data_IF_815833786057
#
_entry.id   IF_815833786057
#
_cell.length_a   1.000
_cell.length_b   1.000
_cell.length_c   1.000
_cell.angle_alpha   90.00
_cell.angle_beta   90.00
_cell.angle_gamma   90.00
#
_symmetry.space_group_name_H-M   'P 1'
#
loop_
_entity.id
_entity.type
_entity.pdbx_description
1 polymer ?
#
# COMPACT_ATOMS: atom_id res chain seq x y z
N UNK A 1 11.44 11.90 -5.58
CA UNK A 1 11.00 11.24 -4.37
C UNK A 1 10.49 11.89 -3.03
N UNK A 2 10.41 12.96 -2.58
CA UNK A 2 10.27 13.93 -1.48
C UNK A 2 8.35 14.67 -1.32
N UNK A 3 8.00 14.11 -2.82
CA UNK A 3 6.74 14.51 -3.25
C UNK A 3 5.54 13.21 -2.68
N UNK A 4 5.99 11.90 -2.74
CA UNK A 4 4.60 11.30 -1.77
C UNK A 4 4.75 11.74 -0.32
N UNK A 5 5.95 11.77 0.40
CA UNK A 5 6.03 11.99 1.88
C UNK A 5 5.71 13.67 2.21
N UNK A 6 5.46 14.52 1.63
CA UNK A 6 4.87 16.18 1.26
C UNK A 6 3.54 15.92 1.31
N UNK A 7 2.95 14.89 0.19
CA UNK A 7 1.39 15.35 -0.30
C UNK A 7 0.64 14.16 0.94
N UNK A 8 0.95 12.79 0.80
CA UNK A 8 0.89 12.20 1.76
C UNK A 8 0.86 12.32 2.99
N UNK A 9 2.16 11.88 3.72
CA UNK A 9 2.64 11.96 4.96
C UNK A 9 3.56 10.33 4.68
N UNK A 10 3.40 9.52 3.53
CA UNK A 10 4.03 8.33 3.23
C UNK A 10 5.44 8.28 3.88
N UNK A 11 5.83 7.32 4.58
CA UNK A 11 7.12 6.96 5.21
C UNK A 11 8.03 6.12 4.00
N UNK A 12 8.95 6.68 3.93
CA UNK A 12 10.14 5.80 2.73
C UNK A 12 11.27 5.47 3.75
N UNK A 13 11.77 3.84 3.80
CA UNK A 13 13.09 3.49 4.28
C UNK A 13 13.54 2.83 3.30
N UNK A 14 14.99 2.84 3.62
CA UNK A 14 15.77 1.73 2.90
C UNK A 14 16.24 1.19 3.86
N UNK A 15 15.79 -0.06 3.27
CA UNK A 15 16.66 -1.65 3.98
C UNK A 15 17.95 -2.04 3.48
N UNK A 16 18.90 -2.19 4.49
CA UNK A 16 20.07 -2.99 4.02
C UNK A 16 19.50 -4.50 4.97
N UNK A 17 20.76 -5.36 4.03
CA UNK A 17 20.76 -6.81 4.72
C UNK A 17 21.35 -6.78 6.06
N UNK A 18 21.99 -5.78 6.50
CA UNK A 18 22.35 -5.05 7.61
C UNK A 18 21.87 -4.37 8.42
N UNK A 19 20.67 -4.55 9.22
CA UNK A 19 19.48 -3.66 10.08
C UNK A 19 20.19 -2.46 10.51
N UNK A 20 21.33 -2.50 10.92
CA UNK A 20 21.66 -1.08 11.27
C UNK A 20 22.53 -0.23 10.45
N UNK A 21 21.94 -0.59 9.14
CA UNK A 21 23.28 0.13 8.00
C UNK A 21 21.32 0.81 6.84
N UNK A 22 20.13 0.33 7.62
CA UNK A 22 19.40 0.25 7.17
C UNK A 22 18.88 2.48 7.82
N UNK A 23 18.04 2.93 6.75
CA UNK A 23 17.87 3.90 7.19
C UNK A 23 16.36 4.66 6.97
N UNK A 24 15.93 6.00 7.78
CA UNK A 24 14.44 6.32 7.43
C UNK A 24 15.07 7.78 6.18
N UNK A 25 14.80 7.40 4.88
CA UNK A 25 14.95 8.18 4.67
C UNK A 25 13.66 9.68 4.18
N UNK A 26 12.48 8.76 4.85
CA UNK A 26 11.61 10.12 4.66
C UNK A 26 10.13 9.56 6.09
N UNK A 27 10.24 10.13 7.30
CA UNK A 27 9.70 9.86 8.36
C UNK A 27 7.96 9.87 7.72
N UNK A 28 7.49 8.81 8.31
CA UNK A 28 5.84 9.05 8.29
C UNK A 28 5.33 9.85 8.63
N UNK A 29 4.35 10.63 8.25
CA UNK A 29 3.88 11.79 8.90
C UNK A 29 2.28 11.94 8.73
N UNK A 30 1.18 11.86 9.99
CA UNK A 30 0.06 12.21 9.56
C UNK A 30 -0.44 13.71 9.18
N UNK A 31 -1.48 13.36 7.58
CA UNK A 31 -1.57 14.30 6.61
C UNK A 31 -2.79 14.32 6.18
N UNK A 32 -3.49 14.60 6.34
CA UNK A 32 -5.15 15.33 6.24
C UNK A 32 -4.87 14.74 4.28
N UNK A 33 -6.00 13.63 4.34
CA UNK A 33 -6.29 13.87 2.76
C UNK A 33 -6.98 14.95 1.92
N UNK A 34 -5.65 15.35 0.62
CA UNK A 34 -5.86 16.64 0.03
C UNK A 34 -6.46 16.09 -1.36
N UNK A 35 -7.51 16.17 -1.24
CA UNK A 35 -8.29 15.76 -2.26
C UNK A 35 -8.30 16.18 -3.58
N UNK A 36 -7.51 17.09 -3.50
CA UNK A 36 -7.09 18.38 -4.93
C UNK A 36 -5.70 17.10 -5.27
N UNK A 37 -4.68 16.79 -4.58
CA UNK A 37 -3.78 15.58 -4.84
C UNK A 37 -4.38 14.15 -5.64
N UNK A 38 -5.27 13.78 -4.27
CA UNK A 38 -6.15 12.71 -5.23
C UNK A 38 -6.66 12.41 -6.26
N UNK A 39 -7.79 13.37 -6.55
CA UNK A 39 -7.98 14.07 -8.11
C UNK A 39 -7.35 14.60 -9.13
N UNK A 40 -5.79 14.98 -8.71
CA UNK A 40 -4.49 15.17 -9.70
C UNK A 40 -4.08 13.35 -10.02
N UNK A 41 -3.94 12.44 -8.79
CA UNK A 41 -3.51 11.36 -8.88
C UNK A 41 -4.48 9.95 -9.84
N UNK A 42 -5.69 10.80 -9.99
CA UNK A 42 -7.23 9.99 -10.54
C UNK A 42 -6.48 10.03 -12.31
N UNK A 43 -6.50 11.29 -12.56
CA UNK A 43 -6.21 12.03 -13.93
C UNK A 43 -4.87 11.44 -14.38
N UNK A 44 -3.47 11.08 -13.58
CA UNK A 44 -2.63 11.01 -13.93
C UNK A 44 -2.26 9.29 -13.98
N UNK A 45 -3.11 8.24 -13.33
CA UNK A 45 -2.97 7.26 -12.85
C UNK A 45 -4.58 6.64 -12.99
N UNK A 46 -4.93 5.67 -14.57
CA UNK A 46 -6.11 5.32 -14.32
C UNK A 46 -5.99 3.75 -13.59
N UNK A 47 -5.65 3.20 -13.24
CA UNK A 47 -5.36 2.12 -11.88
C UNK A 47 -6.14 2.82 -10.71
N UNK A 48 -5.15 3.82 -10.75
CA UNK A 48 -5.35 4.49 -9.28
C UNK A 48 -6.96 4.69 -9.38
N UNK A 49 -7.74 5.50 -10.60
CA UNK A 49 -8.93 6.01 -10.23
C UNK A 49 -9.45 4.67 -10.34
N UNK A 50 -9.33 3.76 -11.08
CA UNK A 50 -10.32 2.82 -10.62
C UNK A 50 -10.07 2.34 -9.42
N UNK A 51 -9.30 1.97 -8.68
CA UNK A 51 -9.34 1.63 -6.94
C UNK A 51 -10.28 2.66 -6.25
N UNK A 52 -10.24 4.16 -7.20
CA UNK A 52 -11.24 4.66 -5.89
C UNK A 52 -12.34 5.22 -6.02
N UNK A 53 -12.84 4.03 -7.98
CA UNK A 53 -14.20 3.40 -8.00
C UNK A 53 -14.80 2.51 -6.98
N UNK A 54 -13.95 1.79 -7.27
CA UNK A 54 -13.83 0.31 -6.60
C UNK A 54 -14.37 0.36 -4.94
N UNK A 55 -13.13 1.29 -4.27
CA UNK A 55 -13.20 1.72 -2.81
C UNK A 55 -14.71 2.27 -2.57
N UNK A 56 -15.11 3.51 -3.34
CA UNK A 56 -16.23 4.52 -3.40
C UNK A 56 -17.52 3.02 -3.20
N UNK A 57 -17.64 2.05 -4.15
CA UNK A 57 -18.70 1.07 -4.18
C UNK A 57 -18.49 0.27 -3.58
N UNK A 58 -17.17 -0.20 -2.73
CA UNK A 58 -17.28 -0.88 -1.58
C UNK A 58 -17.92 -0.25 -0.19
N UNK A 59 -17.72 1.04 -0.09
CA UNK A 59 -18.01 2.05 0.95
C UNK A 59 -19.69 2.39 0.77
N UNK A 60 -20.52 2.91 -0.31
CA UNK A 60 -22.23 2.82 -0.66
C UNK A 60 -22.16 1.33 -0.53
N UNK A 61 -22.09 0.24 -0.94
CA UNK A 61 -22.72 -0.65 -1.03
C UNK A 61 -23.56 -1.13 -0.10
N UNK A 62 -24.85 -1.28 -0.06
CA UNK A 62 -25.74 -2.37 1.04
C UNK A 62 -25.45 -3.57 1.43
N UNK A 63 -25.33 -3.68 2.59
CA UNK A 63 -25.03 -5.16 3.10
C UNK A 63 -25.64 -6.35 2.49
N UNK A 64 -25.78 -6.25 1.66
CA UNK A 64 -26.49 -7.40 0.31
C UNK A 64 -25.39 -7.58 -0.43
N UNK A 65 -25.00 -6.77 -0.99
CA UNK A 65 -23.81 -6.38 -2.10
C UNK A 65 -22.23 -5.96 -1.55
N UNK A 66 -21.96 -6.00 -0.63
CA UNK A 66 -20.87 -5.92 -0.11
C UNK A 66 -19.81 -6.75 0.07
N UNK A 67 -20.34 -8.43 -0.02
CA UNK A 67 -19.26 -9.50 -0.30
C UNK A 67 -19.09 -9.25 -1.81
N UNK A 68 -19.54 -9.22 -2.49
CA UNK A 68 -19.45 -9.06 -4.30
C UNK A 68 -18.79 -7.77 -4.18
N UNK A 69 -18.82 -6.67 -3.42
CA UNK A 69 -17.83 -5.58 -3.87
C UNK A 69 -16.33 -5.62 -3.33
N UNK A 70 -16.28 -6.39 -2.27
CA UNK A 70 -14.89 -6.79 -1.41
C UNK A 70 -14.15 -7.81 -2.49
N UNK A 71 -14.71 -9.11 -3.07
CA UNK A 71 -14.63 -9.69 -3.89
C UNK A 71 -13.91 -8.64 -5.10
N UNK A 72 -14.32 -8.17 -5.62
CA UNK A 72 -13.76 -7.56 -6.59
C UNK A 72 -13.12 -6.55 -6.53
N UNK A 73 -13.07 -5.89 -5.14
CA UNK A 73 -11.42 -5.09 -4.74
C UNK A 73 -10.16 -6.12 -4.61
N UNK A 74 -10.77 -7.00 -3.76
CA UNK A 74 -9.46 -8.16 -3.62
C UNK A 74 -8.77 -8.15 -4.79
N UNK A 75 -9.91 -8.79 -6.15
CA UNK A 75 -9.67 -9.53 -7.25
C UNK A 75 -8.53 -8.62 -7.63
N UNK A 76 -9.03 -7.02 -7.66
CA UNK A 76 -8.25 -6.22 -8.02
C UNK A 76 -6.83 -5.90 -7.77
N UNK A 77 -6.30 -5.81 -6.55
CA UNK A 77 -5.35 -5.60 -5.96
C UNK A 77 -4.26 -6.30 -6.22
N UNK A 78 -3.31 -6.24 -5.80
CA UNK A 78 -1.47 -6.78 -5.90
C UNK A 78 -2.15 -8.03 -4.51
N UNK A 79 -1.59 -9.10 -4.39
CA UNK A 79 -1.39 -10.37 -3.83
C UNK A 79 -0.62 -10.05 -2.52
N UNK A 80 -0.91 -9.63 -1.21
CA UNK A 80 -0.37 -9.96 -0.11
C UNK A 80 -0.47 -10.79 0.67
N UNK A 81 0.46 -10.94 1.37
CA UNK A 81 0.99 -11.94 2.85
C UNK A 81 -0.18 -11.76 3.88
N UNK A 82 -1.03 -12.98 3.62
CA UNK A 82 -2.06 -12.94 5.37
C UNK A 82 -1.42 -13.11 6.29
N UNK A 83 -0.34 -13.69 6.36
CA UNK A 83 0.60 -14.34 7.68
C UNK A 83 1.97 -14.38 7.70
N UNK A 84 2.47 -14.07 8.68
CA UNK A 84 4.24 -14.18 9.00
C UNK A 84 4.66 -15.42 8.28
N UNK A 85 3.88 -16.81 8.21
CA UNK A 85 4.53 -17.89 7.85
C UNK A 85 4.49 -17.43 6.24
N UNK A 86 3.91 -16.99 5.35
CA UNK A 86 4.00 -16.54 4.07
C UNK A 86 5.04 -15.87 4.39
N UNK A 87 5.31 -14.91 4.77
CA UNK A 87 6.50 -13.66 4.59
C UNK A 87 7.98 -14.03 4.59
N UNK A 88 7.86 -14.99 5.91
CA UNK A 88 8.83 -16.19 6.07
C UNK A 88 9.23 -16.81 4.69
N UNK A 89 8.64 -17.55 4.33
CA UNK A 89 8.40 -18.18 3.08
C UNK A 89 8.82 -17.25 1.78
N UNK A 90 8.22 -16.46 1.52
CA UNK A 90 9.03 -15.68 0.42
C UNK A 90 10.25 -14.71 0.58
N UNK A 91 10.66 -14.46 1.67
CA UNK A 91 11.72 -13.84 2.21
C UNK A 91 12.94 -15.36 1.90
N UNK A 92 12.69 -16.17 2.48
CA UNK A 92 13.23 -17.50 1.98
C UNK A 92 13.98 -17.98 0.46
N UNK A 93 12.30 -17.59 -0.14
CA UNK A 93 12.51 -17.92 -1.50
C UNK A 93 13.22 -16.71 -2.03
N UNK A 94 13.20 -15.80 -1.62
CA UNK A 94 13.71 -14.20 -2.63
C UNK A 94 14.80 -14.01 -1.97
N UNK A 95 15.64 -15.05 -0.60
CA UNK A 95 17.11 -14.48 -0.34
C UNK A 95 17.26 -13.39 0.30
N UNK A 96 15.83 -12.91 0.54
CA UNK A 96 16.24 -11.67 1.83
C UNK A 96 16.80 -12.18 3.33
N UNK A 97 17.30 -11.18 4.10
CA UNK A 97 17.52 -11.70 5.06
C UNK A 97 16.74 -11.20 6.53
N UNK A 98 16.28 -12.68 6.70
CA UNK A 98 14.73 -12.12 7.82
C UNK A 98 15.47 -12.35 9.40
N UNK A 99 16.88 -13.09 9.74
CA UNK A 99 17.31 -12.45 10.65
C UNK A 99 19.02 -12.16 10.73
N UNK A 100 18.63 -10.73 11.46
CA UNK A 100 19.53 -10.04 11.70
C UNK A 100 20.41 -10.73 13.46
N UNK A 101 21.24 -11.83 12.94
CA UNK A 101 22.41 -11.80 14.21
C UNK A 101 23.44 -11.24 13.86
#
# INVERSE_FOLDING_TARGET
>A
MGRLNQSFGIGIIELNSNPYQSKILFPAVYRDLDFKTIDKLCKMNTAFNQFIEQTEKLMTASEKYVSGAEKELDEFCDHYFANDTEVDAYCKEKHLPINAE
#
